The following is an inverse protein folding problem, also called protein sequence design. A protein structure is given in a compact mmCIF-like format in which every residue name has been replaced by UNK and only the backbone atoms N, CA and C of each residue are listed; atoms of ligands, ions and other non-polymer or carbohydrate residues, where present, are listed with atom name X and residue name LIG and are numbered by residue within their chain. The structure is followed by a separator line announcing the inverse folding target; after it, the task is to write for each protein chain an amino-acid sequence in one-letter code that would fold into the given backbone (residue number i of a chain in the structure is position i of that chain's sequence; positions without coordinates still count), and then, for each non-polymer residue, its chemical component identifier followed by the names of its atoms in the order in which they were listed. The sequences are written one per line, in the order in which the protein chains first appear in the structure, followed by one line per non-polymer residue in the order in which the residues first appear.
data_IF_724404939606
#
_entry.id   IF_724404939606
#
_cell.length_a   1.000
_cell.length_b   1.000
_cell.length_c   1.000
_cell.angle_alpha   90.00
_cell.angle_beta   90.00
_cell.angle_gamma   90.00
#
_symmetry.space_group_name_H-M   'P 1'
#
loop_
_entity.id
_entity.type
_entity.pdbx_description
1 polymer ?
#
# COMPACT_ATOMS: atom_id res chain seq x y z
N UNK A 1 -2.54 -7.64 2.47
CA UNK A 1 -2.51 -9.12 1.68
C UNK A 1 -3.09 -9.51 1.64
N UNK A 2 -4.34 -10.02 2.55
CA UNK A 2 -5.33 -11.34 2.22
C UNK A 2 -6.06 -10.73 1.38
N UNK A 3 -6.35 -9.50 0.96
CA UNK A 3 -7.09 -9.17 0.15
C UNK A 3 -6.36 -9.32 -1.25
N UNK A 4 -5.60 -9.12 -1.54
CA UNK A 4 -4.65 -8.79 -2.88
C UNK A 4 -4.44 -10.74 -3.20
N UNK A 5 -4.42 -11.61 -2.18
CA UNK A 5 -4.29 -12.92 -2.37
C UNK A 5 -5.21 -13.72 -2.58
N UNK A 6 -6.48 -12.90 -2.27
CA UNK A 6 -8.05 -13.62 -2.24
C UNK A 6 -8.19 -13.68 -3.81
N UNK A 7 -8.15 -12.01 -4.13
CA UNK A 7 -8.81 -11.64 -5.49
C UNK A 7 -7.99 -12.39 -6.61
N UNK A 8 -6.38 -12.63 -6.23
CA UNK A 8 -6.19 -13.38 -7.31
C UNK A 8 -6.78 -14.86 -7.23
N UNK A 9 -6.96 -15.60 -6.32
CA UNK A 9 -7.79 -17.04 -5.96
C UNK A 9 -8.77 -16.81 -6.77
N UNK A 10 -9.83 -15.49 -6.78
CA UNK A 10 -10.78 -15.55 -7.31
C UNK A 10 -11.21 -14.62 -8.73
N UNK A 11 -9.82 -14.99 -9.42
CA UNK A 11 -9.28 -13.88 -10.49
C UNK A 11 -9.87 -12.82 -11.05
N UNK A 12 -10.50 -12.04 -9.83
CA UNK A 12 -11.11 -10.51 -9.66
C UNK A 12 -9.90 -9.63 -9.78
N UNK A 13 -9.68 -8.71 -10.95
CA UNK A 13 -9.21 -7.79 -11.39
C UNK A 13 -8.65 -6.55 -9.99
N UNK A 14 -8.06 -7.07 -9.21
CA UNK A 14 -7.33 -6.19 -8.23
C UNK A 14 -6.09 -6.35 -8.17
N UNK A 15 -5.15 -5.26 -7.82
CA UNK A 15 -4.13 -4.46 -7.56
C UNK A 15 -3.68 -3.49 -7.00
N UNK A 16 -2.83 -4.06 -6.05
CA UNK A 16 -2.24 -3.19 -5.01
C UNK A 16 -1.64 -1.71 -5.18
N UNK A 17 -2.53 -0.96 -4.34
CA UNK A 17 -2.13 0.66 -4.75
C UNK A 17 -1.54 1.13 -3.48
N UNK A 18 -0.08 1.24 -3.65
CA UNK A 18 1.14 2.37 -2.62
C UNK A 18 1.08 3.91 -2.54
N UNK A 19 -0.53 4.46 -2.04
CA UNK A 19 -0.48 5.65 -1.56
C UNK A 19 0.47 6.03 -0.45
N UNK A 20 0.66 7.62 -0.74
CA UNK A 20 1.24 8.10 0.40
C UNK A 20 0.53 8.32 1.65
N UNK A 21 0.73 7.54 3.12
CA UNK A 21 0.05 7.29 4.16
C UNK A 21 -1.19 6.09 4.28
N UNK A 22 -1.67 5.65 3.03
CA UNK A 22 -2.35 4.57 3.10
C UNK A 22 -2.17 3.40 1.82
N UNK A 23 -2.13 1.94 2.43
CA UNK A 23 -1.86 0.78 1.13
C UNK A 23 -3.51 0.72 0.96
N UNK A 24 -3.81 0.91 -0.13
CA UNK A 24 -5.60 0.59 -0.97
C UNK A 24 -5.38 -0.85 -1.67
N UNK A 25 -6.51 -1.64 -1.98
CA UNK A 25 -6.69 -2.12 -3.22
C UNK A 25 -7.67 -1.93 -4.13
N UNK A 26 -6.88 -1.64 -5.34
CA UNK A 26 -7.76 -1.21 -5.99
C UNK A 26 -8.94 -2.21 -7.15
N UNK A 27 -9.58 -2.12 -6.94
CA UNK A 27 -10.50 -2.96 -8.17
C UNK A 27 -10.98 -2.34 -9.44
N UNK A 28 -10.56 -3.06 -10.41
CA UNK A 28 -10.73 -2.02 -11.83
C UNK A 28 -11.34 -2.83 -13.22
N UNK A 29 -12.54 -2.80 -13.65
CA UNK A 29 -13.21 -3.31 -14.57
C UNK A 29 -13.51 -2.65 -15.91
N UNK A 30 -13.91 -2.83 -16.62
CA UNK A 30 -13.95 -2.02 -17.61
C UNK A 30 -15.43 -1.46 -17.74
N UNK A 31 -16.50 -1.49 -16.94
CA UNK A 31 -17.11 -0.04 -16.21
C UNK A 31 -16.99 0.26 -15.10
N UNK A 32 -16.13 0.00 -14.25
CA UNK A 32 -15.62 0.51 -12.65
C UNK A 32 -14.78 0.34 -12.00
N UNK A 33 -14.42 1.68 -11.53
CA UNK A 33 -13.09 1.98 -10.53
C UNK A 33 -13.67 2.07 -8.84
N UNK A 34 -12.65 0.91 -8.30
CA UNK A 34 -13.28 1.36 -6.56
C UNK A 34 -11.51 0.86 -6.15
N UNK A 35 -11.87 1.84 -4.52
CA UNK A 35 -10.56 1.34 -4.00
C UNK A 35 -11.02 1.23 -2.38
N UNK A 36 -10.43 0.39 -2.33
CA UNK A 36 -10.71 -0.89 -0.89
C UNK A 36 -9.51 -0.13 0.38
N UNK A 37 -9.56 -0.10 1.42
CA UNK A 37 -8.82 0.12 2.12
C UNK A 37 -9.57 -1.09 3.32
N UNK A 38 -8.35 -2.16 3.34
CA UNK A 38 -7.97 -2.89 4.18
C UNK A 38 -7.74 -3.22 4.91
N UNK A 39 -6.89 -1.90 5.43
CA UNK A 39 -6.95 -1.30 7.04
C UNK A 39 -7.27 -0.62 7.70
N UNK A 40 -8.42 -0.08 7.02
CA UNK A 40 -10.31 0.81 7.89
C UNK A 40 -10.66 0.26 7.72
N UNK A 41 -11.07 -1.15 7.83
CA UNK A 41 -12.48 -1.60 8.29
C UNK A 41 -13.17 -2.16 6.90
N UNK A 42 -12.16 -2.38 5.46
CA UNK A 42 -12.89 -2.68 4.54
C UNK A 42 -13.46 -1.16 3.40
N UNK A 43 -12.89 0.28 4.09
CA UNK A 43 -13.91 1.34 3.60
C UNK A 43 -13.59 1.19 1.76
N UNK A 44 -14.71 1.58 1.12
CA UNK A 44 -14.71 1.53 0.03
C UNK A 44 -14.54 3.29 -0.26
N UNK A 45 -13.76 3.91 -1.20
CA UNK A 45 -13.12 5.00 -1.38
C UNK A 45 -13.13 4.80 -3.53
N UNK A 46 -13.64 6.39 -3.56
CA UNK A 46 -13.88 6.75 -4.79
C UNK A 46 -12.23 7.04 -5.17
N UNK A 47 -11.77 7.57 -6.67
CA UNK A 47 -10.82 8.15 -6.50
C UNK A 47 -10.75 9.70 -6.53
N UNK A 48 -12.07 10.12 -6.46
CA UNK A 48 -12.15 11.18 -5.75
C UNK A 48 -11.66 11.40 -3.82
N UNK A 49 -12.01 10.35 -3.15
CA UNK A 49 -11.84 10.74 -1.92
C UNK A 49 -9.93 10.43 -1.50
N UNK A 50 -9.79 9.57 -2.66
CA UNK A 50 -8.08 9.22 -2.48
C UNK A 50 -7.42 10.63 -2.95
N UNK A 51 -7.90 11.18 -4.24
CA UNK A 51 -7.13 12.92 -4.12
C UNK A 51 -7.59 13.45 -3.13
N UNK A 52 -9.13 13.78 -2.78
CA UNK A 52 -9.05 14.88 -1.66
C UNK A 52 -8.13 14.45 -0.60
N UNK A 53 -8.12 13.55 -0.30
CA UNK A 53 -6.87 12.79 0.63
C UNK A 53 -5.51 13.49 0.46
N UNK A 54 -5.36 12.71 -0.37
CA UNK A 54 -3.44 13.56 -1.08
C UNK A 54 -3.48 15.37 -0.86
N UNK A 55 -4.51 15.80 -1.43
CA UNK A 55 -4.16 17.19 -1.55
C UNK A 55 -4.69 17.75 0.09
N UNK A 56 -5.39 16.78 1.43
CA UNK A 56 -5.11 17.87 2.86
C UNK A 56 -3.63 17.16 3.40
N UNK A 57 -3.11 16.26 3.20
CA UNK A 57 -2.26 15.61 3.95
C UNK A 57 -0.64 16.14 2.92
N UNK A 58 -0.85 17.40 2.73
CA UNK A 58 0.44 17.93 2.25
C UNK A 58 1.02 17.14 1.22
N UNK A 59 0.91 16.13 0.86
CA UNK A 59 1.85 15.49 -0.41
C UNK A 59 1.28 15.76 -1.66
N UNK A 60 0.65 16.53 -1.97
CA UNK A 60 -0.31 16.77 -2.85
C UNK A 60 -0.68 15.68 -3.88
N UNK A 61 -1.56 15.81 -4.76
CA UNK A 61 -1.63 14.60 -5.88
C UNK A 61 -0.81 14.75 -7.08
N UNK A 62 0.12 13.61 -7.62
CA UNK A 62 0.57 13.23 -8.72
C UNK A 62 -0.39 12.34 -9.15
N UNK A 63 -0.23 12.00 -10.46
CA UNK A 63 -0.84 11.00 -11.65
C UNK A 63 -0.18 9.72 -10.68
N UNK A 64 1.28 9.14 -10.99
CA UNK A 64 1.49 8.27 -9.95
C UNK A 64 0.74 8.12 -9.53
N UNK A 65 0.74 8.28 -7.87
CA UNK A 65 0.43 8.12 -6.87
C UNK A 65 -0.57 6.85 -6.45
N UNK A 66 -1.65 6.96 -7.48
CA UNK A 66 -2.89 5.85 -7.22
C UNK A 66 -2.34 4.91 -8.47
N UNK A 67 -1.03 4.65 -8.96
CA UNK A 67 -0.94 3.69 -9.64
C UNK A 67 -0.19 2.29 -9.04
N UNK A 68 -0.70 1.36 -9.85
CA UNK A 68 -0.41 -0.05 -9.09
C UNK A 68 1.27 -0.39 -8.55
N UNK A 69 1.03 -0.61 -7.43
CA UNK A 69 2.67 -1.09 -6.84
C UNK A 69 2.86 -2.50 -7.66
N UNK A 70 4.23 -2.26 -7.83
CA UNK A 70 4.75 -3.65 -7.75
C UNK A 70 5.34 -4.53 -6.76
N UNK A 71 5.47 -6.37 -6.76
CA UNK A 71 5.39 -6.50 -5.70
C UNK A 71 6.69 -6.56 -4.73
N UNK A 72 7.58 -6.05 -5.25
CA UNK A 72 8.58 -5.63 -4.93
C UNK A 72 8.85 -4.10 -4.01
N UNK A 73 7.85 -3.28 -4.76
CA UNK A 73 7.51 -1.78 -4.39
C UNK A 73 6.55 -2.42 -2.79
N UNK A 74 5.53 -3.36 -3.06
CA UNK A 74 4.87 -3.27 -2.00
C UNK A 74 5.53 -4.52 -0.97
N UNK A 75 6.25 -5.17 -1.04
CA UNK A 75 7.54 -6.12 0.12
C UNK A 75 8.16 -4.58 0.51
N UNK A 76 9.00 -4.02 0.02
CA UNK A 76 9.69 -2.94 0.53
C UNK A 76 8.54 -2.16 1.50
N UNK A 77 7.47 -1.38 0.97
CA UNK A 77 6.25 -1.25 2.53
C UNK A 77 6.41 -1.62 3.30
N UNK A 78 5.70 -2.73 3.42
CA UNK A 78 5.77 -3.75 4.19
C UNK A 78 7.15 -3.68 5.31
N UNK A 79 8.56 -4.19 4.67
CA UNK A 79 9.57 -4.13 5.75
C UNK A 79 9.99 -2.78 6.30
N UNK A 80 9.60 -1.62 5.30
CA UNK A 80 9.49 -0.17 6.03
C UNK A 80 8.53 0.17 6.83
N UNK A 81 7.24 -0.62 6.84
CA UNK A 81 6.54 0.09 7.76
C UNK A 81 6.79 -1.47 9.42
N UNK A 82 6.87 -2.40 9.41
CA UNK A 82 7.57 -3.27 10.03
C UNK A 82 8.50 -2.48 10.71
N UNK A 83 9.72 -2.14 10.19
CA UNK A 83 11.30 -1.44 10.19
C UNK A 83 10.86 -0.22 11.85
N UNK A 84 9.69 0.35 11.16
CA UNK A 84 9.28 1.44 11.76
C UNK A 84 8.34 0.98 13.17
N UNK A 85 7.69 0.36 13.43
CA UNK A 85 6.95 -0.36 14.63
C UNK A 85 8.00 -0.88 15.37
N UNK A 86 8.97 -1.92 14.87
CA UNK A 86 10.30 -2.15 16.00
C UNK A 86 11.24 -1.45 16.41
N UNK A 87 11.53 -0.11 15.34
CA UNK A 87 12.01 1.33 16.02
C UNK A 87 11.27 1.62 17.48
N UNK A 88 10.08 1.44 17.05
CA UNK A 88 8.99 2.13 18.16
C UNK A 88 9.04 1.35 19.22
N UNK A 89 9.24 0.23 19.01
CA UNK A 89 9.44 -0.98 20.49
C UNK A 89 10.95 -1.15 20.66
N UNK A 90 11.53 -0.55 20.31
CA UNK A 90 13.12 -0.59 20.73
C UNK A 90 13.83 -2.18 20.34
N UNK A 91 13.21 -2.73 19.53
CA UNK A 91 13.97 -4.25 19.33
C UNK A 91 14.77 -3.88 17.92
N UNK A 92 16.57 -3.58 18.65
CA UNK A 92 17.01 -3.28 17.72
C UNK A 92 17.80 -4.67 16.59
N UNK A 93 17.58 -5.93 17.22
CA UNK A 93 18.30 -6.54 16.29
C UNK A 93 16.88 -7.23 15.16
N UNK A 94 15.66 -6.81 15.23
CA UNK A 94 14.30 -6.58 14.10
C UNK A 94 14.67 -5.64 13.41
N UNK A 95 15.19 -4.02 14.16
CA UNK A 95 15.04 -3.15 13.15
C UNK A 95 16.37 -3.71 12.14
N UNK A 96 17.36 -3.90 12.60
CA UNK A 96 18.79 -3.89 11.88
C UNK A 96 18.21 -5.40 10.95
N UNK A 97 17.74 -6.23 10.64
CA UNK A 97 17.34 -7.08 10.11
C UNK A 97 15.81 -7.01 9.29
N UNK A 98 15.18 -5.79 9.24
CA UNK A 98 14.63 -5.23 8.69
C UNK A 98 15.27 -4.09 7.68
N UNK A 99 15.66 -3.62 8.48
CA UNK A 99 16.97 -2.46 7.27
C UNK A 99 17.47 -3.12 5.75
N UNK A 100 18.34 -4.01 6.35
CA UNK A 100 18.83 -4.83 5.47
C UNK A 100 17.90 -5.11 3.77
N UNK A 101 16.53 -5.81 4.59
CA UNK A 101 15.87 -6.09 3.78
C UNK A 101 15.10 -4.71 2.84
N UNK A 102 15.24 -3.60 3.39
CA UNK A 102 14.84 -2.48 3.00
C UNK A 102 15.78 -1.88 1.56
N UNK A 103 17.08 -1.99 2.54
CA UNK A 103 18.50 -1.90 1.46
C UNK A 103 18.36 -2.88 0.14
N UNK A 104 18.32 -3.90 0.24
CA UNK A 104 17.98 -5.03 -0.74
C UNK A 104 17.09 -4.77 -1.99
N UNK A 105 16.07 -4.22 -1.12
CA UNK A 105 14.87 -4.04 -1.85
C UNK A 105 14.46 -2.93 -3.09
N UNK A 106 15.43 -1.82 -2.21
CA UNK A 106 15.46 -0.77 -2.71
C UNK A 106 16.67 -0.37 -3.88
N UNK A 107 17.30 -0.79 -4.39
CA UNK A 107 18.00 -1.25 -5.80
C UNK A 107 17.19 -1.39 -6.38
#
# INVERSE_FOLDING_TARGET
MVYLFLSRRLHLPVTGIGMPGHFLCRFQCSTDELYIDAFNRGKLLTKNDCVKYLVQTSYGYQEGLLTPATPRRILLRMCSTLHQIYLHLKLPDETARLQRYIVALAK
#
